data_IF_469230963259
#
_entry.id   IF_469230963259
#
_cell.length_a   1.000
_cell.length_b   1.000
_cell.length_c   1.000
_cell.angle_alpha   90.00
_cell.angle_beta   90.00
_cell.angle_gamma   90.00
#
_symmetry.space_group_name_H-M   'P 1'
#
loop_
_entity.id
_entity.type
_entity.pdbx_description
1 polymer ?
#
# COMPACT_ATOMS: atom_id res chain seq x y z
N UNK A 1 -16.95 -1.71 25.70
CA UNK A 1 -15.47 -2.42 25.96
C UNK A 1 -14.98 -2.34 24.54
N UNK A 2 -13.73 -1.96 23.79
CA UNK A 2 -12.82 -2.07 22.47
C UNK A 2 -12.75 -3.40 22.93
N UNK A 3 -13.04 -4.13 21.56
CA UNK A 3 -12.49 -5.68 21.57
C UNK A 3 -11.56 -6.11 21.37
N UNK A 4 -10.80 -7.12 21.75
CA UNK A 4 -9.01 -7.97 22.13
C UNK A 4 -8.58 -7.21 20.52
N UNK A 5 -8.14 -6.27 20.58
CA UNK A 5 -6.48 -5.58 19.96
C UNK A 5 -6.14 -6.97 19.40
N UNK A 6 -6.00 -7.69 18.11
CA UNK A 6 -5.17 -8.84 17.67
C UNK A 6 -4.01 -8.10 17.76
N UNK A 7 -2.55 -9.30 18.60
CA UNK A 7 -1.60 -8.77 18.95
C UNK A 7 -0.79 -8.12 17.58
N UNK A 8 -0.70 -6.69 16.73
CA UNK A 8 0.15 -6.18 15.83
C UNK A 8 0.91 -6.65 15.87
N UNK A 9 1.39 -6.84 14.65
CA UNK A 9 3.16 -6.85 14.73
C UNK A 9 3.86 -5.64 14.65
N UNK A 10 4.97 -6.07 14.47
CA UNK A 10 5.64 -4.10 14.71
C UNK A 10 5.55 -3.91 13.34
N UNK A 11 5.50 -2.54 13.22
CA UNK A 11 5.60 -1.99 11.53
C UNK A 11 6.51 -2.30 10.92
N UNK A 12 6.11 -2.22 9.98
CA UNK A 12 6.70 -2.92 8.49
C UNK A 12 7.70 -1.56 7.75
N UNK A 13 8.28 -0.76 8.09
CA UNK A 13 8.56 0.21 7.66
C UNK A 13 10.27 0.00 7.23
N UNK A 14 10.70 0.50 6.47
CA UNK A 14 12.18 0.54 5.91
C UNK A 14 12.17 1.99 5.27
N UNK A 15 13.32 2.92 6.03
CA UNK A 15 13.30 4.21 5.50
C UNK A 15 14.72 3.82 4.62
N UNK A 16 15.05 5.31 3.83
CA UNK A 16 16.59 5.07 3.88
C UNK A 16 17.68 5.64 4.80
N UNK A 17 18.57 5.45 4.49
CA UNK A 17 19.71 6.39 5.93
C UNK A 17 19.73 7.73 6.03
N UNK A 18 18.48 8.21 5.65
CA UNK A 18 18.10 9.66 6.69
C UNK A 18 18.86 10.55 5.81
N UNK A 19 18.80 10.44 4.55
CA UNK A 19 18.63 11.77 3.58
C UNK A 19 18.01 11.49 2.27
N UNK A 20 17.27 12.41 2.07
CA UNK A 20 16.30 12.06 0.61
C UNK A 20 16.75 12.28 -0.65
N UNK A 21 17.21 10.86 -0.63
CA UNK A 21 17.87 10.78 -1.78
C UNK A 21 17.52 10.41 -3.18
N UNK A 22 16.23 10.00 -3.37
CA UNK A 22 15.75 9.40 -4.48
C UNK A 22 14.13 10.05 -4.67
N UNK A 23 13.40 9.56 -5.38
CA UNK A 23 11.82 9.89 -5.42
C UNK A 23 11.10 8.86 -4.43
N UNK A 24 11.79 7.87 -4.16
CA UNK A 24 11.13 7.54 -2.78
C UNK A 24 12.06 7.52 -1.52
N UNK A 25 11.65 7.72 -0.30
CA UNK A 25 12.56 7.71 1.22
C UNK A 25 12.30 6.61 1.82
N UNK A 26 11.72 5.67 1.36
CA UNK A 26 11.63 4.44 1.60
C UNK A 26 10.21 3.44 1.26
N UNK A 27 10.06 2.30 2.01
CA UNK A 27 8.37 1.62 2.00
C UNK A 27 8.08 1.24 3.35
N UNK A 28 6.48 1.39 3.04
CA UNK A 28 5.80 0.53 4.41
C UNK A 28 5.10 -0.42 3.71
N UNK A 29 4.90 -1.89 4.35
CA UNK A 29 4.17 -3.02 3.99
C UNK A 29 2.84 -3.02 5.14
N UNK A 30 2.10 -2.74 4.73
CA UNK A 30 0.64 -2.43 5.44
C UNK A 30 0.68 -3.80 5.65
N UNK A 31 0.21 -4.56 7.29
CA UNK A 31 -0.82 -5.59 7.23
C UNK A 31 -2.37 -6.21 7.04
N UNK A 32 -3.06 -4.60 6.50
CA UNK A 32 -4.32 -4.90 6.07
C UNK A 32 -4.21 -3.54 5.44
N UNK A 33 -5.57 -3.92 4.75
CA UNK A 33 -6.63 -2.73 3.43
C UNK A 33 -7.25 -1.66 4.38
N UNK A 34 -6.81 -1.88 5.75
CA UNK A 34 -8.17 -0.96 6.75
C UNK A 34 -6.81 0.39 6.78
N UNK A 35 -7.29 1.09 6.34
CA UNK A 35 -6.66 2.94 6.47
C UNK A 35 -6.90 3.29 7.86
N UNK A 36 -7.57 3.22 8.43
CA UNK A 36 -8.03 4.13 9.74
C UNK A 36 -6.66 3.13 11.03
N UNK A 37 -6.54 1.70 10.73
CA UNK A 37 -6.14 1.10 11.78
C UNK A 37 -4.47 1.02 11.42
N UNK A 38 -4.22 1.19 9.88
CA UNK A 38 -2.77 0.85 9.46
C UNK A 38 -1.66 2.57 9.66
N UNK A 39 -2.62 3.49 9.03
CA UNK A 39 -2.54 4.64 9.39
C UNK A 39 -2.12 5.11 10.82
N UNK A 40 -2.89 4.79 11.91
CA UNK A 40 -3.00 5.40 13.36
C UNK A 40 -1.80 4.31 13.75
N UNK A 41 -1.71 3.10 13.06
CA UNK A 41 -0.29 2.69 13.33
C UNK A 41 1.15 3.07 13.25
N UNK A 42 1.21 3.46 11.58
CA UNK A 42 2.27 3.99 10.90
C UNK A 42 2.51 5.57 12.10
N UNK A 43 1.89 6.09 12.39
CA UNK A 43 1.86 7.45 13.33
C UNK A 43 2.45 7.61 14.39
N UNK A 44 1.82 5.82 15.45
CA UNK A 44 2.23 5.88 16.44
C UNK A 44 3.68 5.15 16.46
N UNK A 45 4.13 4.57 15.68
CA UNK A 45 5.67 3.59 15.67
C UNK A 45 5.73 4.26 14.73
N UNK A 46 6.30 5.63 14.10
CA UNK A 46 7.25 5.86 13.13
C UNK A 46 8.40 6.77 13.54
N UNK A 47 9.48 6.40 12.97
CA UNK A 47 11.09 5.86 13.40
C UNK A 47 10.72 7.86 13.73
N UNK A 48 11.21 8.14 15.00
CA UNK A 48 11.14 9.30 15.83
C UNK A 48 12.19 10.13 14.68
N UNK A 49 13.25 10.46 14.52
CA UNK A 49 14.23 10.28 13.11
C UNK A 49 12.92 11.53 12.22
N UNK A 50 12.02 10.98 11.55
CA UNK A 50 11.26 11.12 10.81
C UNK A 50 10.46 12.74 11.18
N UNK A 51 10.76 12.85 12.37
CA UNK A 51 9.64 13.97 13.29
C UNK A 51 7.47 13.48 13.66
N UNK A 52 7.16 13.91 14.06
CA UNK A 52 5.25 14.06 14.05
C UNK A 52 4.92 14.48 13.01
N UNK A 53 4.15 13.22 12.28
CA UNK A 53 3.01 13.65 11.46
C UNK A 53 1.68 14.53 11.72
N UNK A 54 1.99 15.33 10.58
CA UNK A 54 0.95 16.27 10.71
C UNK A 54 -0.41 16.24 9.16
N UNK A 55 0.00 15.54 8.24
CA UNK A 55 -0.95 15.21 7.12
C UNK A 55 -0.21 14.14 6.43
N UNK A 56 -0.92 12.91 5.57
CA UNK A 56 -0.99 11.81 5.12
C UNK A 56 -1.76 12.30 3.94
N UNK A 57 -0.76 11.74 3.08
CA UNK A 57 -1.31 11.65 1.28
C UNK A 57 -1.78 10.61 1.06
N UNK A 58 -2.17 9.63 0.64
CA UNK A 58 -2.15 8.06 -0.12
C UNK A 58 -3.30 8.30 -1.45
N UNK A 59 -2.85 7.09 -1.87
CA UNK A 59 -3.55 6.41 -3.37
C UNK A 59 -5.13 5.47 -3.05
N UNK A 60 -5.89 5.88 -3.22
CA UNK A 60 -7.19 5.16 -2.84
C UNK A 60 -7.18 3.96 -3.48
N UNK A 61 -6.92 3.22 -4.43
CA UNK A 61 -7.13 2.09 -4.36
C UNK A 61 -6.04 0.95 -3.78
N UNK A 62 -5.51 1.33 -3.16
CA UNK A 62 -4.73 0.74 -1.80
C UNK A 62 -5.46 0.32 -0.63
N UNK A 63 -6.36 1.23 -0.81
CA UNK A 63 -7.50 1.16 0.91
C UNK A 63 -8.71 0.63 0.50
N UNK A 64 -9.35 -0.42 1.65
CA UNK A 64 -10.99 -0.76 1.02
C UNK A 64 -11.90 0.47 2.04
N UNK A 65 -11.49 1.13 3.30
CA UNK A 65 -12.85 1.70 3.37
C UNK A 65 -13.36 3.42 2.68
N UNK A 66 -12.48 3.28 1.41
CA UNK A 66 -12.72 4.59 1.16
C UNK A 66 -13.44 4.06 -0.68
N UNK A 67 -13.17 2.65 -0.82
CA UNK A 67 -13.90 2.13 -1.98
C UNK A 67 -15.82 2.62 -2.18
N UNK A 68 -15.82 2.73 -0.54
CA UNK A 68 -17.36 3.13 -0.21
C UNK A 68 -18.45 4.01 0.22
N UNK A 69 -17.73 5.43 -0.56
CA UNK A 69 -17.69 6.48 -0.14
C UNK A 69 -17.28 7.75 0.99
N UNK A 70 -17.20 7.04 1.60
CA UNK A 70 -16.78 7.79 2.75
C UNK A 70 -15.52 8.49 2.88
N UNK A 71 -15.50 9.95 3.06
CA UNK A 71 -14.69 10.58 3.30
C UNK A 71 -14.55 11.03 4.47
N UNK A 72 -13.15 10.23 4.78
CA UNK A 72 -12.21 9.98 5.72
C UNK A 72 -11.34 11.24 5.71
N UNK A 73 -11.46 12.58 6.52
CA UNK A 73 -10.16 13.68 6.68
C UNK A 73 -9.88 13.60 7.29
N UNK A 74 -9.85 13.07 8.63
CA UNK A 74 -8.51 12.70 9.79
C UNK A 74 -8.62 11.62 10.62
N UNK A 75 -7.32 11.12 10.89
CA UNK A 75 -7.16 9.66 11.67
C UNK A 75 -6.84 10.07 13.19
N UNK A 76 -7.15 9.86 14.29
CA UNK A 76 -6.43 9.55 15.66
C UNK A 76 -5.47 9.09 16.03
N UNK A 77 -4.66 9.60 16.43
CA UNK A 77 -3.53 8.06 16.79
C UNK A 77 -3.09 8.75 18.03
N UNK A 78 -2.42 8.18 18.54
CA UNK A 78 -1.77 8.54 20.37
C UNK A 78 -1.24 10.32 20.58
N UNK A 79 -1.01 10.29 19.57
CA UNK A 79 -0.17 11.29 19.00
C UNK A 79 -1.11 13.03 18.56
N UNK A 80 -2.08 12.51 18.49
CA UNK A 80 -3.13 13.40 18.13
C UNK A 80 -4.23 13.25 16.88
N UNK A 81 -4.75 14.00 16.20
CA UNK A 81 -5.40 13.78 14.84
C UNK A 81 -4.44 14.50 14.14
N UNK A 82 -4.49 13.61 13.15
CA UNK A 82 -3.64 13.89 11.86
C UNK A 82 -4.71 14.26 10.48
N UNK A 83 -4.26 15.24 9.85
CA UNK A 83 -5.33 15.02 8.49
C UNK A 83 -4.92 14.27 7.49
N UNK A 84 -6.14 13.74 6.83
CA UNK A 84 -5.54 12.46 5.92
C UNK A 84 -6.44 13.48 4.29
N UNK A 85 -5.83 12.97 3.39
CA UNK A 85 -6.32 12.96 1.48
C UNK A 85 -5.56 12.01 1.02
N UNK A 86 -6.10 12.46 0.01
CA UNK A 86 -6.31 11.10 -1.03
C UNK A 86 -5.02 11.86 -2.47
N UNK A 87 -4.75 11.01 -3.14
CA UNK A 87 -4.28 11.89 -4.53
C UNK A 87 -5.52 11.72 -5.03
N UNK A 88 -5.54 12.85 -6.32
CA UNK A 88 -6.74 12.38 -7.53
C UNK A 88 -6.42 11.87 -8.76
N UNK A 89 -5.30 11.13 -8.93
CA UNK A 89 -4.92 10.13 -9.37
C UNK A 89 -4.50 8.32 -8.95
N UNK A 90 -5.92 7.40 -9.17
CA UNK A 90 -5.28 5.99 -9.01
C UNK A 90 -4.08 5.81 -9.48
N UNK A 91 -3.69 4.90 -8.32
CA UNK A 91 -2.65 3.72 -8.18
C UNK A 91 -1.30 4.56 -8.52
N UNK A 92 -0.84 5.34 -7.45
CA UNK A 92 0.71 5.60 -7.41
C UNK A 92 1.23 4.75 -6.14
N UNK A 93 0.45 4.06 -5.51
CA UNK A 93 1.50 3.39 -4.26
C UNK A 93 2.28 4.23 -3.95
N UNK A 94 1.84 5.10 -3.13
CA UNK A 94 2.76 6.31 -2.64
C UNK A 94 1.77 6.70 -1.79
N UNK A 95 2.17 6.92 -0.50
CA UNK A 95 2.15 7.62 0.93
C UNK A 95 2.87 8.49 1.25
N UNK A 96 2.48 9.28 1.12
CA UNK A 96 3.29 11.28 1.61
C UNK A 96 2.85 11.03 3.09
N UNK A 97 3.96 11.19 4.43
CA UNK A 97 3.70 11.46 4.94
C UNK A 97 4.39 13.09 5.14
N UNK A 98 3.44 13.92 5.56
CA UNK A 98 4.03 15.52 6.20
C UNK A 98 4.24 15.64 7.34
N UNK A 99 5.24 16.14 7.71
CA UNK A 99 5.53 16.87 9.21
C UNK A 99 5.14 18.43 9.87
N UNK A 100 5.15 17.80 10.98
CA UNK A 100 5.22 18.97 11.29
C UNK A 100 5.82 20.40 11.51
N UNK A 101 7.39 20.31 10.63
CA UNK A 101 8.31 20.83 9.91
C UNK A 101 7.90 21.23 8.56
N UNK A 102 7.36 20.45 7.93
CA UNK A 102 6.99 20.68 6.54
C UNK A 102 7.90 19.85 5.33
N UNK A 103 8.51 19.03 6.20
CA UNK A 103 9.23 18.03 5.38
C UNK A 103 8.27 17.09 4.23
N UNK A 104 8.41 16.25 3.55
CA UNK A 104 7.40 15.33 2.90
C UNK A 104 8.38 13.71 3.00
N UNK A 105 7.56 12.96 3.19
CA UNK A 105 8.53 11.26 3.16
C UNK A 105 7.44 10.79 2.09
N UNK A 106 8.24 9.96 1.31
CA UNK A 106 7.40 9.39 0.10
C UNK A 106 7.83 8.15 0.22
N UNK A 107 7.03 7.05 0.59
CA UNK A 107 6.93 6.04 1.06
C UNK A 107 5.88 5.43 0.49
N UNK A 108 6.71 4.06 -0.23
CA UNK A 108 6.22 2.84 -1.58
C UNK A 108 5.70 2.38 -0.73
N UNK A 109 3.68 2.42 -0.59
CA UNK A 109 3.00 1.19 -0.28
C UNK A 109 2.99 -0.46 -0.73
N UNK A 110 3.55 -1.32 0.12
CA UNK A 110 3.62 -2.32 -0.56
C UNK A 110 1.97 -3.30 -0.38
N UNK A 111 1.43 -3.66 -1.12
CA UNK A 111 0.16 -4.43 -1.19
C UNK A 111 0.19 -5.08 0.09
N UNK A 112 -0.62 -5.68 1.38
CA UNK A 112 -0.76 -6.26 2.26
C UNK A 112 -0.41 -7.72 2.14
N UNK A 113 -1.12 -8.23 0.68
CA UNK A 113 -1.05 -9.56 -0.17
C UNK A 113 0.00 -9.47 -0.77
N UNK A 114 1.36 -8.99 -0.28
CA UNK A 114 2.03 -9.39 -0.78
C UNK A 114 2.99 -10.49 -0.43
N UNK A 115 3.52 -11.43 -1.02
CA UNK A 115 4.15 -12.75 -0.77
C UNK A 115 5.69 -11.78 0.00
N UNK A 116 6.33 -12.73 0.76
CA UNK A 116 7.27 -12.30 1.87
C UNK A 116 8.44 -11.28 1.38
N UNK A 117 8.83 -12.55 0.60
CA UNK A 117 10.08 -12.35 0.02
C UNK A 117 10.42 -11.56 -1.31
N UNK A 118 9.00 -11.19 -1.99
CA UNK A 118 8.91 -9.86 -2.99
C UNK A 118 8.88 -8.32 -2.14
N UNK A 119 8.19 -8.57 -0.96
CA UNK A 119 7.82 -7.63 -0.59
C UNK A 119 9.25 -6.80 0.36
N UNK A 120 10.28 -8.00 0.69
CA UNK A 120 11.51 -7.59 1.39
C UNK A 120 12.20 -6.98 0.58
N UNK A 121 12.39 -7.51 -0.81
CA UNK A 121 13.02 -6.90 -1.87
C UNK A 121 12.50 -5.51 -2.01
N UNK A 122 11.02 -5.43 -2.53
CA UNK A 122 10.56 -3.95 -2.72
C UNK A 122 11.14 -2.97 -1.32
N UNK A 123 10.86 -3.34 -0.07
CA UNK A 123 11.27 -2.47 0.92
C UNK A 123 12.55 -1.84 1.08
N UNK A 124 13.57 -3.16 0.54
CA UNK A 124 14.78 -2.76 -0.04
C UNK A 124 15.04 -1.99 -0.76
N UNK A 125 14.70 -2.13 -2.02
CA UNK A 125 14.93 -1.30 -3.54
C UNK A 125 14.47 0.21 -3.20
N UNK A 126 12.93 -0.02 -2.55
CA UNK A 126 12.62 1.48 -2.29
C UNK A 126 13.36 1.81 -1.10
N UNK A 127 13.74 1.58 -0.38
CA UNK A 127 14.98 2.42 0.83
C UNK A 127 16.38 2.55 0.15
N UNK A 128 16.72 1.89 -0.83
CA UNK A 128 18.24 2.24 -1.66
C UNK A 128 18.77 3.98 -1.89
N UNK A 129 19.84 4.48 -1.33
CA UNK A 129 19.78 6.03 -1.96
C UNK A 129 20.11 5.47 -3.31
N UNK A 130 20.80 4.98 -4.43
CA UNK A 130 20.18 4.91 -5.94
C UNK A 130 19.07 4.60 -6.23
N UNK A 131 18.40 4.30 -5.86
CA UNK A 131 16.50 4.52 -5.99
C UNK A 131 16.59 5.78 -7.44
N UNK A 132 16.17 5.56 -8.26
CA UNK A 132 15.87 6.09 -8.84
C UNK A 132 14.19 5.74 -9.49
N UNK A 133 13.93 4.92 -9.17
CA UNK A 133 12.57 4.46 -9.85
C UNK A 133 11.48 4.76 -9.26
N UNK A 134 10.26 5.47 -9.68
CA UNK A 134 8.94 5.58 -9.11
C UNK A 134 8.07 4.35 -8.29
N UNK A 135 7.47 4.41 -7.11
CA UNK A 135 6.59 3.51 -6.56
C UNK A 135 5.95 2.14 -7.52
N UNK A 136 5.05 2.97 -8.57
CA UNK A 136 4.46 2.03 -9.41
C UNK A 136 5.37 1.18 -10.29
N UNK A 137 6.44 2.01 -11.27
CA UNK A 137 7.81 1.08 -11.98
C UNK A 137 8.20 -0.20 -10.57
N UNK A 138 8.50 0.11 -9.51
CA UNK A 138 9.33 -0.99 -9.13
C UNK A 138 8.70 -1.99 -8.52
N UNK A 139 6.58 -1.67 -8.43
CA UNK A 139 5.58 -2.75 -8.10
C UNK A 139 5.11 -3.32 -9.57
N UNK A 140 5.21 -2.41 -10.64
CA UNK A 140 5.18 -3.20 -11.78
C UNK A 140 6.95 -4.24 -12.09
N UNK A 141 7.92 -3.98 -11.98
CA UNK A 141 9.32 -4.63 -12.16
C UNK A 141 8.84 -5.97 -11.04
N UNK A 142 8.63 -5.75 -9.93
CA UNK A 142 8.26 -6.73 -8.93
C UNK A 142 7.31 -7.87 -9.59
N UNK A 143 6.13 -7.39 -10.25
CA UNK A 143 5.29 -8.26 -10.99
C UNK A 143 5.81 -8.83 -11.73
N UNK A 144 6.91 -8.29 -12.99
CA UNK A 144 6.59 -8.88 -14.07
C UNK A 144 8.27 -10.12 -13.70
N UNK A 145 9.19 -10.00 -12.21
CA UNK A 145 10.27 -11.10 -11.90
C UNK A 145 8.95 -11.76 -11.40
N UNK A 146 8.68 -11.60 -10.41
CA UNK A 146 8.03 -12.73 -9.69
C UNK A 146 6.34 -13.42 -10.46
N UNK A 147 5.93 -12.52 -10.96
CA UNK A 147 4.23 -12.82 -11.57
C UNK A 147 4.51 -14.58 -11.93
N UNK A 148 6.03 -15.47 -12.31
CA UNK A 148 5.90 -16.67 -12.45
C UNK A 148 4.70 -17.65 -11.29
N UNK A 149 4.39 -16.90 -10.61
CA UNK A 149 3.72 -17.73 -9.44
C UNK A 149 2.58 -16.88 -8.88
N UNK A 150 1.32 -16.83 -9.82
CA UNK A 150 0.42 -16.66 -9.32
C UNK A 150 0.14 -14.65 -8.66
N UNK A 151 -0.83 -14.51 -9.52
CA UNK A 151 -1.01 -12.64 -9.09
C UNK A 151 -1.04 -11.93 -7.91
N UNK A 152 -0.71 -10.61 -6.82
CA UNK A 152 -0.78 -10.13 -6.34
C UNK A 152 -2.71 -9.77 -7.01
N UNK A 153 -3.32 -10.03 -6.11
CA UNK A 153 -5.00 -9.08 -6.06
C UNK A 153 -5.62 -9.14 -7.07
N UNK A 154 -5.36 -10.03 -8.00
CA UNK A 154 -6.95 -9.95 -9.16
C UNK A 154 -7.34 -11.21 -8.26
N UNK A 155 -8.61 -10.93 -8.39
CA UNK A 155 -9.93 -11.71 -8.22
C UNK A 155 -10.04 -12.48 -9.92
N UNK A 156 -9.29 -13.93 -10.04
CA UNK A 156 -9.46 -14.43 -11.45
C UNK A 156 -11.58 -14.29 -11.59
N UNK A 157 -11.27 -13.89 -12.54
CA UNK A 157 -13.12 -13.82 -13.40
C UNK A 157 -13.18 -15.27 -13.82
N UNK A 158 -13.93 -15.94 -13.35
CA UNK A 158 -14.35 -17.44 -13.78
C UNK A 158 -14.80 -17.15 -14.58
N UNK A 159 -14.05 -17.11 -16.27
CA UNK A 159 -14.16 -17.41 -17.57
C UNK A 159 -14.85 -18.60 -17.60
N UNK A 160 -16.24 -19.05 -17.25
CA UNK A 160 -17.10 -20.45 -17.72
C UNK A 160 -17.58 -19.99 -19.32
N UNK A 161 -16.77 -19.64 -20.13
CA UNK A 161 -16.90 -19.88 -21.39
C UNK A 161 -16.87 -21.74 -21.34
N UNK A 162 -18.09 -22.71 -21.55
CA UNK A 162 -18.42 -23.46 -22.13
C UNK A 162 -19.06 -23.12 -23.44
N UNK A 163 -18.51 -23.29 -24.54
CA UNK A 163 -18.26 -23.93 -25.83
C UNK A 163 -18.70 -25.21 -26.15
N UNK A 164 -19.75 -25.34 -26.53
CA UNK A 164 -20.22 -26.38 -27.65
C UNK A 164 -20.24 -27.80 -27.65
N UNK A 165 -21.09 -28.50 -27.35
CA UNK A 165 -21.52 -29.50 -29.03
C UNK A 165 -22.67 -30.12 -28.84
N UNK A 166 -23.84 -29.51 -29.94
CA UNK A 166 -23.92 -30.51 -31.27
C UNK A 166 -25.04 -32.01 -30.94
N UNK A 167 -26.24 -32.05 -30.83
CA UNK A 167 -26.79 -33.21 -31.37
C UNK A 167 -27.98 -32.62 -32.35
N UNK A 168 -27.60 -32.55 -33.45
CA UNK A 168 -28.91 -32.63 -34.78
C UNK A 168 -29.94 -34.24 -34.17
N UNK A 169 -31.35 -34.20 -34.72
CA UNK A 169 -31.61 -34.96 -35.82
C UNK A 169 -32.39 -34.23 -36.84
N UNK A 170 -32.42 -34.52 -38.07
CA UNK A 170 -32.73 -34.89 -40.02
C UNK A 170 -34.16 -34.66 -39.83
N UNK A 171 -34.61 -33.92 -40.30
CA UNK A 171 -36.01 -34.55 -40.84
C UNK A 171 -37.11 -35.37 -41.28
N UNK A 172 -38.08 -35.79 -41.20
CA UNK A 172 -39.11 -36.24 -42.08
C UNK A 172 -40.83 -36.00 -41.27
#
# INVERSE_FOLDING_TARGET
>A
MPGPRAARVPLRILLDNGFPSGPLDGAWWPQSRDLQIECADLIDHLPGLVGLPSRLLFSRPDWDALAEGASLRTITASGGAVTVGSFPTDDTHLLIVVTSSGERLHLLVIPSTTENDVAEDLMRRAADERNSSSANTLLETARSHFGGVVPFGMSVWEDNGSTENRGVPSPL
#
